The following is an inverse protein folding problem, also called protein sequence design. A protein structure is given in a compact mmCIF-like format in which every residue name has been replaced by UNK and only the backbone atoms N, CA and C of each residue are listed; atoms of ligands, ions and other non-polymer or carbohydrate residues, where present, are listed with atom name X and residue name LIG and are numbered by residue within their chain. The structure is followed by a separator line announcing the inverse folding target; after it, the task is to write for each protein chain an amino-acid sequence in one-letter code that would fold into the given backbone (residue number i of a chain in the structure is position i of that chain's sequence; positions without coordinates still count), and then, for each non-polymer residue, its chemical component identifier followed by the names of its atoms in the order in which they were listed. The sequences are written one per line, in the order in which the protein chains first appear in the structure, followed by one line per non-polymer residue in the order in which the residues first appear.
data_IF_699476497023
#
_entry.id   IF_699476497023
#
_cell.length_a   1.000
_cell.length_b   1.000
_cell.length_c   1.000
_cell.angle_alpha   90.00
_cell.angle_beta   90.00
_cell.angle_gamma   90.00
#
_symmetry.space_group_name_H-M   'P 1'
#
loop_
_entity.id
_entity.type
_entity.pdbx_description
1 polymer ?
#
# COMPACT_ATOMS: atom_id res chain seq x y z
N UNK A 1 -15.79 60.45 -17.01
CA UNK A 1 -17.09 59.25 -18.08
C UNK A 1 -16.19 58.57 -18.75
N UNK A 2 -16.03 57.19 -17.76
CA UNK A 2 -15.29 56.44 -18.10
C UNK A 2 -16.10 54.78 -18.40
N UNK A 3 -16.50 54.55 -19.64
CA UNK A 3 -16.99 53.28 -20.14
C UNK A 3 -17.15 52.08 -19.21
N UNK A 4 -18.21 51.71 -19.30
CA UNK A 4 -18.56 50.35 -18.56
C UNK A 4 -17.74 49.58 -18.85
N UNK A 5 -17.42 48.21 -18.48
CA UNK A 5 -17.26 46.74 -18.10
C UNK A 5 -17.92 46.00 -17.81
N UNK A 6 -19.15 45.42 -18.58
CA UNK A 6 -19.65 44.15 -18.15
C UNK A 6 -18.58 43.14 -18.63
N UNK A 7 -18.74 42.22 -17.38
CA UNK A 7 -17.49 40.90 -18.40
C UNK A 7 -18.22 39.78 -17.17
N UNK A 8 -19.63 39.63 -17.13
CA UNK A 8 -20.10 38.28 -16.60
C UNK A 8 -19.64 37.31 -17.59
N UNK A 9 -18.45 36.18 -17.42
CA UNK A 9 -18.74 35.05 -17.78
C UNK A 9 -17.78 33.87 -17.42
N UNK A 10 -18.29 32.67 -17.14
CA UNK A 10 -18.01 31.71 -16.56
C UNK A 10 -16.52 30.78 -16.08
N UNK A 11 -16.36 31.02 -15.05
CA UNK A 11 -16.29 29.98 -14.60
C UNK A 11 -16.50 28.19 -14.42
N UNK A 12 -16.36 27.69 -15.45
CA UNK A 12 -16.76 26.37 -15.83
C UNK A 12 -16.14 25.51 -14.92
N UNK A 13 -16.75 24.68 -13.76
CA UNK A 13 -16.60 23.52 -13.37
C UNK A 13 -16.26 22.43 -14.06
N UNK A 14 -14.66 22.65 -14.55
CA UNK A 14 -14.29 21.55 -15.31
C UNK A 14 -14.22 20.64 -14.09
N UNK A 15 -15.01 19.70 -14.14
CA UNK A 15 -15.39 18.51 -13.11
C UNK A 15 -14.16 17.43 -13.49
N UNK A 16 -12.86 17.61 -12.54
CA UNK A 16 -11.74 16.60 -12.91
C UNK A 16 -11.91 14.86 -13.07
N UNK A 17 -11.58 14.71 -14.23
CA UNK A 17 -11.82 13.19 -14.04
C UNK A 17 -11.61 12.26 -12.78
N UNK A 18 -12.01 11.03 -12.31
CA UNK A 18 -12.13 10.67 -11.33
C UNK A 18 -11.26 10.10 -11.62
N UNK A 19 -10.46 10.03 -9.94
CA UNK A 19 -8.93 9.19 -10.26
C UNK A 19 -9.12 7.53 -9.96
N UNK A 20 -8.12 6.87 -10.81
CA UNK A 20 -8.16 5.66 -10.35
C UNK A 20 -7.59 5.65 -9.72
N UNK A 21 -7.15 5.11 -8.39
CA UNK A 21 -6.39 4.16 -7.39
C UNK A 21 -5.98 2.75 -7.32
N UNK A 22 -4.84 2.42 -6.95
CA UNK A 22 -4.43 1.25 -6.85
C UNK A 22 -3.52 1.18 -5.13
N UNK A 23 -4.26 0.35 -4.28
CA UNK A 23 -3.85 -0.14 -3.20
C UNK A 23 -3.46 -1.25 -3.34
N UNK A 24 -2.15 -1.75 -2.66
CA UNK A 24 -1.01 -2.91 -2.31
C UNK A 24 -1.28 -2.78 -0.69
N UNK A 25 -1.49 -4.22 -0.18
CA UNK A 25 -2.08 -4.82 0.89
C UNK A 25 -0.26 -4.77 1.64
N UNK A 26 -0.46 -4.64 3.13
CA UNK A 26 0.81 -5.35 3.73
C UNK A 26 0.88 -7.10 3.84
N UNK A 27 2.44 -7.56 4.11
CA UNK A 27 1.84 -8.62 4.49
C UNK A 27 3.38 -9.86 4.66
N UNK A 28 4.23 -8.82 4.69
CA UNK A 28 5.72 -9.08 4.95
C UNK A 28 5.98 -9.87 3.50
N UNK A 29 6.48 -11.28 3.84
CA UNK A 29 6.36 -12.17 2.49
C UNK A 29 5.12 -12.89 1.27
N UNK A 30 4.12 -12.40 1.86
CA UNK A 30 3.09 -12.82 1.28
C UNK A 30 2.59 -11.58 0.36
N UNK A 31 3.68 -10.34 0.09
CA UNK A 31 3.73 -9.50 -1.17
C UNK A 31 4.32 -9.98 -2.02
N UNK A 32 4.60 -11.44 -2.14
CA UNK A 32 5.32 -11.75 -2.94
C UNK A 32 3.85 -11.88 -3.99
N UNK A 33 2.69 -12.35 -3.45
CA UNK A 33 1.61 -12.21 -4.60
C UNK A 33 1.20 -11.06 -4.76
N UNK A 34 1.53 -10.26 -4.66
CA UNK A 34 1.33 -8.68 -5.26
C UNK A 34 2.66 -8.42 -6.17
N UNK A 35 3.38 -9.49 -6.02
CA UNK A 35 4.72 -9.06 -6.81
C UNK A 35 4.38 -9.27 -8.16
N UNK A 36 3.69 -10.75 -8.09
CA UNK A 36 3.41 -11.17 -9.04
C UNK A 36 2.67 -10.63 -10.04
N UNK A 37 0.89 -10.09 -9.54
CA UNK A 37 0.46 -9.50 -9.75
C UNK A 37 0.67 -8.18 -10.78
N UNK A 38 1.87 -7.40 -9.91
CA UNK A 38 2.43 -6.25 -10.79
C UNK A 38 3.07 -6.71 -11.74
N UNK A 39 3.85 -8.09 -11.74
CA UNK A 39 5.05 -8.11 -12.85
C UNK A 39 4.34 -8.57 -14.18
N UNK A 40 2.73 -9.21 -13.59
CA UNK A 40 2.20 -9.63 -15.28
C UNK A 40 1.72 -8.25 -15.88
N UNK A 41 1.39 -7.10 -14.59
CA UNK A 41 0.96 -5.97 -15.30
C UNK A 41 2.45 -5.14 -16.22
N UNK A 42 3.34 -5.10 -16.03
CA UNK A 42 4.40 -4.52 -16.56
C UNK A 42 4.94 -5.39 -17.76
N UNK A 43 3.86 -6.87 -17.60
CA UNK A 43 4.03 -7.83 -18.99
C UNK A 43 3.35 -6.98 -20.05
N UNK A 44 2.19 -6.24 -19.76
CA UNK A 44 1.08 -5.73 -20.61
C UNK A 44 1.12 -4.38 -20.53
N UNK A 45 2.53 -3.46 -20.11
CA UNK A 45 2.45 -2.57 -20.12
C UNK A 45 1.44 -1.50 -19.16
N UNK A 46 0.68 -2.06 -18.49
CA UNK A 46 -0.56 -1.40 -17.82
C UNK A 46 -0.13 -0.95 -16.89
N UNK A 47 -0.75 0.35 -16.62
CA UNK A 47 -0.31 1.53 -15.42
C UNK A 47 -1.42 2.61 -15.87
N UNK A 48 -2.78 2.27 -15.82
CA UNK A 48 -3.73 3.72 -15.34
C UNK A 48 -4.13 4.06 -14.40
N UNK A 49 -3.21 3.82 -13.43
CA UNK A 49 -3.58 4.56 -11.99
C UNK A 49 -2.91 6.37 -11.90
N UNK A 50 -3.65 7.30 -11.13
CA UNK A 50 -2.97 8.51 -10.48
C UNK A 50 -3.13 8.22 -9.17
N UNK A 51 -3.17 7.46 -8.63
CA UNK A 51 -3.01 7.24 -6.83
C UNK A 51 -2.39 5.73 -6.20
N UNK A 52 -1.50 6.18 -5.98
CA UNK A 52 -0.91 4.61 -5.37
C UNK A 52 -0.74 4.44 -3.76
N UNK A 53 -1.54 4.13 -3.49
CA UNK A 53 -1.28 3.82 -2.08
C UNK A 53 -0.92 2.22 -1.26
N UNK A 54 0.63 1.95 -0.61
CA UNK A 54 1.41 1.05 -0.47
C UNK A 54 1.37 0.63 1.74
N UNK A 55 1.20 -0.15 1.74
CA UNK A 55 1.60 -0.68 3.26
C UNK A 55 2.61 -1.52 3.26
N UNK A 56 3.49 -1.22 3.94
CA UNK A 56 4.72 -2.28 4.27
C UNK A 56 5.37 -2.76 2.96
N UNK A 57 5.31 -4.24 2.62
CA UNK A 57 5.74 -5.09 1.71
C UNK A 57 4.81 -4.25 0.22
N UNK A 58 3.41 -3.72 0.21
CA UNK A 58 3.01 -3.26 -0.20
C UNK A 58 3.41 -1.95 -1.02
N UNK A 59 4.24 -1.37 0.04
CA UNK A 59 4.29 -0.03 -0.86
C UNK A 59 5.93 0.04 -1.74
N UNK A 60 6.94 -1.16 -1.19
CA UNK A 60 7.72 -1.89 -1.98
C UNK A 60 7.40 -2.31 -3.38
N UNK A 61 6.00 -3.41 -3.07
CA UNK A 61 5.94 -3.69 -4.74
C UNK A 61 5.44 -2.44 -5.40
N UNK A 62 4.58 -1.17 -4.87
CA UNK A 62 4.42 -0.42 -5.68
C UNK A 62 5.55 0.70 -6.36
N UNK A 63 5.98 0.81 -5.42
CA UNK A 63 7.68 1.56 -5.76
C UNK A 63 8.52 0.68 -6.83
N UNK A 64 8.62 -0.76 -6.95
CA UNK A 64 9.26 -1.69 -7.97
C UNK A 64 8.57 -1.44 -9.01
N UNK A 65 7.28 -1.34 -8.83
CA UNK A 65 6.39 -1.62 -10.32
C UNK A 65 6.71 -0.57 -11.38
N UNK A 66 6.51 1.24 -10.06
CA UNK A 66 6.50 2.69 -10.95
C UNK A 66 8.17 2.66 -10.99
N UNK A 67 9.23 1.88 -10.82
CA UNK A 67 10.29 1.46 -11.11
C UNK A 67 10.38 1.22 -12.30
N UNK A 68 9.25 0.54 -13.11
CA UNK A 68 9.28 -0.48 -14.43
C UNK A 68 10.51 -1.96 -14.05
N UNK A 69 10.51 -1.83 -13.08
CA UNK A 69 11.70 -3.32 -12.85
C UNK A 69 10.72 -4.66 -12.11
N UNK A 70 10.54 -5.14 -13.48
CA UNK A 70 9.65 -6.55 -13.66
C UNK A 70 10.93 -7.67 -12.95
N UNK A 71 10.59 -8.19 -11.71
CA UNK A 71 11.03 -9.62 -10.61
C UNK A 71 11.55 -8.42 -9.76
N UNK A 72 11.73 -7.64 -9.60
CA UNK A 72 12.39 -6.83 -8.38
C UNK A 72 12.64 -7.59 -7.01
N UNK A 73 10.78 -7.31 -7.24
CA UNK A 73 10.11 -7.60 -5.28
C UNK A 73 10.23 -9.10 -5.62
N UNK A 74 9.92 -9.67 -6.40
CA UNK A 74 10.37 -11.58 -6.19
C UNK A 74 11.98 -11.82 -6.03
N UNK A 75 12.60 -10.81 -6.51
CA UNK A 75 14.60 -11.61 -6.18
C UNK A 75 14.34 -10.82 -4.76
N UNK A 76 14.10 -9.82 -4.27
CA UNK A 76 14.54 -9.29 -2.58
C UNK A 76 13.43 -10.25 -1.85
N UNK A 77 11.89 -10.55 -1.86
CA UNK A 77 11.27 -11.57 -0.99
C UNK A 77 11.94 -12.87 -1.21
N UNK A 78 12.51 -13.37 -2.09
CA UNK A 78 13.54 -14.93 -2.04
C UNK A 78 14.37 -15.02 -1.84
N UNK A 79 15.45 -13.55 -2.07
CA UNK A 79 16.91 -13.37 -1.64
C UNK A 79 17.16 -12.82 -0.51
N UNK A 80 16.94 -11.64 -0.10
CA UNK A 80 17.15 -10.94 0.93
C UNK A 80 16.25 -11.43 2.36
N UNK A 81 15.06 -11.29 2.19
CA UNK A 81 13.87 -11.75 3.28
C UNK A 81 13.91 -13.03 4.20
N UNK A 82 14.67 -13.99 3.37
CA UNK A 82 14.84 -15.14 3.31
C UNK A 82 16.22 -15.45 4.19
N UNK A 83 17.34 -14.58 4.17
CA UNK A 83 18.60 -14.84 4.67
C UNK A 83 18.20 -14.75 5.93
N UNK A 84 19.09 -15.66 6.71
CA UNK A 84 19.38 -16.20 8.13
C UNK A 84 19.66 -14.60 8.61
N UNK A 85 20.30 -13.73 8.37
CA UNK A 85 21.12 -12.16 8.84
C UNK A 85 19.61 -11.65 8.90
N UNK A 86 18.93 -11.75 8.11
CA UNK A 86 17.76 -10.85 7.95
C UNK A 86 16.51 -11.27 9.14
N UNK A 87 16.43 -12.66 9.26
CA UNK A 87 15.37 -12.75 10.24
C UNK A 87 16.09 -13.95 10.63
N UNK A 88 16.55 -13.45 12.08
CA UNK A 88 16.38 -14.55 13.58
C UNK A 88 15.62 -14.51 15.00
N UNK A 89 14.99 -15.39 14.34
CA UNK A 89 14.71 -15.56 16.24
C UNK A 89 15.05 -15.58 17.69
N UNK A 90 16.42 -16.26 17.67
CA UNK A 90 17.39 -15.63 18.53
C UNK A 90 17.77 -14.49 18.89
N UNK A 91 17.56 -13.64 18.14
CA UNK A 91 17.80 -12.42 18.62
C UNK A 91 17.00 -11.80 19.62
N UNK A 92 15.60 -11.97 19.66
CA UNK A 92 14.60 -11.14 20.43
C UNK A 92 15.07 -12.10 21.74
N UNK A 93 15.51 -12.84 22.14
CA UNK A 93 16.25 -13.10 23.72
C UNK A 93 16.29 -12.85 24.49
N UNK A 94 17.68 -12.00 23.36
CA UNK A 94 19.06 -11.14 23.78
C UNK A 94 18.30 -9.36 24.03
N UNK A 95 16.91 -9.44 23.83
CA UNK A 95 16.71 -7.71 23.71
C UNK A 95 16.99 -7.35 22.05
N UNK A 96 17.39 -7.80 21.21
CA UNK A 96 17.68 -7.16 19.66
C UNK A 96 16.79 -7.09 19.62
N UNK A 97 16.86 -6.52 17.66
CA UNK A 97 15.74 -6.69 16.84
C UNK A 97 15.46 -8.22 16.05
N UNK A 98 14.28 -8.76 15.95
CA UNK A 98 14.29 -10.22 15.15
C UNK A 98 14.64 -10.09 13.75
N UNK A 99 14.41 -8.28 13.31
CA UNK A 99 14.23 -8.34 11.67
C UNK A 99 15.30 -7.38 11.50
N UNK A 100 16.51 -7.41 10.85
CA UNK A 100 17.23 -6.54 10.55
C UNK A 100 17.19 -5.76 9.25
N UNK A 101 16.09 -4.55 9.41
CA UNK A 101 15.55 -3.70 8.65
C UNK A 101 16.51 -2.85 8.03
N UNK A 102 17.68 -2.49 8.68
CA UNK A 102 18.88 -1.74 8.78
C UNK A 102 19.79 -2.13 7.45
N UNK A 103 20.07 -3.68 7.82
CA UNK A 103 20.65 -4.67 7.00
C UNK A 103 19.88 -4.84 5.51
N UNK A 104 18.60 -5.23 5.95
CA UNK A 104 17.67 -5.39 4.01
C UNK A 104 17.76 -3.99 3.36
N UNK A 105 17.72 -2.80 3.99
CA UNK A 105 17.73 -1.62 2.82
C UNK A 105 19.33 -1.24 2.61
N UNK A 106 19.98 -1.22 3.53
CA UNK A 106 21.78 -1.58 3.28
C UNK A 106 21.51 -2.09 2.05
N UNK A 107 21.39 -3.07 1.84
CA UNK A 107 21.62 -4.27 0.86
C UNK A 107 21.00 -3.64 -0.36
N UNK A 108 19.31 -2.78 -0.14
CA UNK A 108 19.09 -2.54 -1.50
C UNK A 108 19.94 -0.92 -2.24
N UNK A 109 21.45 -0.74 -1.64
CA UNK A 109 22.00 0.06 -1.48
C UNK A 109 23.49 -0.48 -3.20
N UNK A 110 22.72 -1.82 -3.07
CA UNK A 110 24.12 -2.38 -3.74
C UNK A 110 23.28 -2.27 -5.37
N UNK A 111 24.54 -1.95 -6.13
CA UNK A 111 23.86 -1.65 -7.75
C UNK A 111 23.10 -3.07 -8.20
N UNK A 112 23.13 -4.51 -7.62
CA UNK A 112 22.29 -5.73 -8.53
C UNK A 112 20.91 -5.58 -7.79
N UNK A 113 21.36 -4.99 -6.20
CA UNK A 113 19.44 -4.96 -5.84
C UNK A 113 19.14 -3.47 -5.25
N UNK A 114 19.59 -2.17 -6.20
CA UNK A 114 18.96 -0.79 -6.09
C UNK A 114 17.91 -0.62 -6.74
N UNK A 115 16.96 0.01 -6.21
CA UNK A 115 15.59 -0.13 -7.01
C UNK A 115 16.10 0.99 -7.70
N UNK A 116 15.63 1.66 -8.98
CA UNK A 116 15.51 2.60 -9.69
C UNK A 116 14.64 3.85 -9.19
N UNK A 117 14.68 4.52 -8.38
CA UNK A 117 14.37 5.39 -7.53
C UNK A 117 13.94 6.55 -8.54
N UNK A 118 14.75 6.82 -9.42
CA UNK A 118 14.69 7.38 -10.55
C UNK A 118 13.61 7.63 -11.35
N UNK A 119 13.96 6.49 -12.02
CA UNK A 119 12.81 5.86 -12.93
C UNK A 119 11.27 6.01 -12.29
N UNK A 120 11.16 5.36 -10.80
CA UNK A 120 9.75 5.40 -10.15
C UNK A 120 9.36 6.84 -10.20
N UNK A 121 10.01 8.00 -9.98
CA UNK A 121 9.94 9.32 -10.07
C UNK A 121 9.58 9.59 -10.76
N UNK A 122 10.12 9.52 -12.49
CA UNK A 122 9.66 9.89 -13.71
C UNK A 122 8.78 9.02 -14.00
N UNK A 123 8.52 7.84 -13.96
CA UNK A 123 6.74 7.14 -14.00
C UNK A 123 5.66 7.90 -13.29
N UNK A 124 5.97 8.11 -12.49
CA UNK A 124 5.20 8.83 -10.86
C UNK A 124 4.34 9.97 -11.70
N UNK A 125 5.50 10.61 -12.19
CA UNK A 125 5.19 11.77 -12.90
C UNK A 125 4.53 13.46 -11.91
N UNK A 126 2.94 13.38 -12.60
CA UNK A 126 1.98 14.19 -11.51
C UNK A 126 1.09 13.31 -10.48
N UNK A 127 1.19 12.21 -10.93
CA UNK A 127 0.86 11.02 -10.07
C UNK A 127 1.21 11.18 -8.19
N UNK A 128 0.08 10.49 -7.56
CA UNK A 128 1.07 10.35 -6.38
C UNK A 128 0.94 9.25 -6.07
N UNK A 129 2.13 8.94 -5.11
CA UNK A 129 2.35 7.90 -4.35
C UNK A 129 2.12 7.92 -3.07
N UNK A 130 1.83 7.14 -1.75
CA UNK A 130 1.10 7.20 -0.67
C UNK A 130 2.24 5.87 -0.07
N UNK A 131 2.79 6.27 0.58
CA UNK A 131 3.87 5.04 1.66
C UNK A 131 2.51 5.25 3.06
N UNK A 132 2.25 4.35 3.35
CA UNK A 132 1.70 4.21 5.00
C UNK A 132 2.51 3.88 5.89
N UNK A 133 2.21 4.98 7.15
CA UNK A 133 2.98 4.29 8.27
C UNK A 133 2.13 5.05 9.62
N UNK A 134 2.71 4.21 10.82
CA UNK A 134 1.82 4.81 11.80
C UNK A 134 2.72 5.35 12.90
N UNK A 135 2.48 6.70 13.06
CA UNK A 135 3.34 7.14 14.28
C UNK A 135 3.31 6.67 15.73
N UNK A 136 4.42 6.75 16.26
CA UNK A 136 4.73 5.94 17.63
C UNK A 136 4.05 6.80 18.41
N UNK A 137 3.68 8.28 18.30
CA UNK A 137 3.35 8.67 19.61
C UNK A 137 1.94 9.30 19.43
N UNK A 138 1.33 9.46 18.70
CA UNK A 138 -0.36 9.53 18.41
C UNK A 138 -0.72 8.32 17.69
N UNK A 139 -0.19 6.95 17.62
CA UNK A 139 -0.78 5.69 16.73
C UNK A 139 -1.93 6.27 15.75
N UNK A 140 -1.62 7.39 14.97
CA UNK A 140 -2.57 7.27 13.74
C UNK A 140 -2.01 7.02 12.43
N UNK A 141 -2.59 6.98 11.46
CA UNK A 141 -1.80 6.25 10.02
C UNK A 141 -1.88 7.83 9.51
N UNK A 142 -0.60 7.73 8.93
CA UNK A 142 0.49 8.87 7.99
C UNK A 142 0.55 8.24 6.41
N UNK A 143 0.29 9.18 5.65
CA UNK A 143 0.30 8.99 4.34
C UNK A 143 1.23 9.51 3.56
N UNK A 144 2.60 9.02 3.54
CA UNK A 144 3.62 10.30 3.41
C UNK A 144 4.42 9.89 2.07
N UNK A 145 3.75 11.19 1.37
CA UNK A 145 4.69 11.01 -0.10
C UNK A 145 5.99 10.84 -0.49
N UNK A 146 7.18 10.03 -1.43
CA UNK A 146 8.37 10.73 -0.97
C UNK A 146 8.72 11.17 -2.20
N UNK A 147 8.85 12.82 -2.14
CA UNK A 147 9.32 13.69 -2.54
C UNK A 147 10.64 13.93 -3.22
N UNK A 148 11.58 13.50 -2.33
CA UNK A 148 12.77 13.83 -1.89
C UNK A 148 13.91 12.78 -2.87
N UNK A 149 15.20 12.68 -2.36
CA UNK A 149 16.03 11.68 -3.09
C UNK A 149 15.95 10.54 -2.46
N UNK A 150 16.96 10.01 -3.40
CA UNK A 150 17.11 8.09 -2.99
C UNK A 150 16.92 7.80 -1.75
N UNK A 151 17.42 7.99 -0.77
CA UNK A 151 17.41 8.21 0.87
C UNK A 151 16.04 8.37 1.26
N UNK A 152 15.28 9.76 1.27
CA UNK A 152 13.86 9.58 1.59
C UNK A 152 13.32 8.61 1.27
N UNK A 153 13.21 8.33 -0.13
CA UNK A 153 11.88 7.12 -0.62
C UNK A 153 12.63 5.89 0.48
N UNK A 154 13.78 5.42 0.54
CA UNK A 154 14.26 4.08 1.81
C UNK A 154 13.64 4.51 3.13
N UNK A 155 13.93 5.29 3.77
CA UNK A 155 13.56 5.81 4.93
C UNK A 155 12.04 5.80 5.18
N UNK A 156 11.46 6.39 4.14
CA UNK A 156 9.73 6.39 4.25
C UNK A 156 9.71 4.37 4.11
N UNK A 157 10.29 3.81 3.06
CA UNK A 157 9.78 2.13 2.29
C UNK A 157 10.25 1.41 4.13
N UNK A 158 11.09 2.31 5.01
CA UNK A 158 11.73 0.80 6.16
C UNK A 158 10.50 1.45 7.07
N UNK A 159 9.64 2.76 7.16
CA UNK A 159 9.23 3.45 8.20
C UNK A 159 8.04 2.33 8.15
N UNK A 160 7.01 2.33 6.50
CA UNK A 160 6.26 1.40 6.69
C UNK A 160 6.51 -0.14 6.79
N UNK A 161 7.69 -0.61 6.54
CA UNK A 161 8.11 -2.12 7.42
C UNK A 161 8.19 -2.18 8.78
N UNK A 162 8.18 -1.49 9.35
CA UNK A 162 9.28 -1.10 10.86
C UNK A 162 7.78 -1.94 11.90
N UNK A 163 7.77 -3.11 11.78
CA UNK A 163 6.58 -3.69 12.66
C UNK A 163 7.21 -3.95 14.47
N UNK A 164 6.60 -2.93 15.31
CA UNK A 164 7.38 -3.42 16.63
C UNK A 164 7.63 -4.39 17.38
N UNK A 165 7.52 -5.64 17.34
CA UNK A 165 7.59 -7.04 17.63
C UNK A 165 8.87 -7.20 16.73
N UNK A 166 9.24 -6.98 16.02
CA UNK A 166 10.30 -7.47 14.56
C UNK A 166 11.25 -6.04 14.99
N UNK A 167 11.41 -4.80 15.32
CA UNK A 167 12.09 -3.86 14.74
C UNK A 167 11.73 -2.49 16.01
N UNK A 168 11.66 -2.95 17.16
CA UNK A 168 11.57 -2.44 18.48
C UNK A 168 11.42 -0.50 18.23
N UNK A 169 12.21 -0.01 17.57
CA UNK A 169 12.52 1.33 17.61
C UNK A 169 11.61 2.33 16.76
N UNK A 170 10.78 1.67 15.67
CA UNK A 170 10.60 2.32 14.56
C UNK A 170 11.80 3.28 14.16
N UNK A 171 11.26 4.03 13.06
CA UNK A 171 12.15 4.87 11.78
C UNK A 171 12.22 5.87 12.62
N UNK A 172 13.17 6.82 12.95
CA UNK A 172 13.25 7.99 12.79
C UNK A 172 13.05 8.79 11.67
N UNK A 173 11.34 9.93 11.54
CA UNK A 173 11.93 10.51 10.37
C UNK A 173 11.67 11.94 10.62
N UNK A 174 11.86 12.99 9.90
CA UNK A 174 11.52 14.09 9.79
C UNK A 174 10.55 14.46 9.00
N UNK A 175 9.28 14.77 9.16
CA UNK A 175 8.38 14.28 7.98
C UNK A 175 8.24 15.97 7.41
N UNK A 176 8.91 16.08 6.39
CA UNK A 176 8.20 17.65 5.12
C UNK A 176 6.70 17.32 5.37
N UNK A 177 6.10 17.27 6.10
CA UNK A 177 4.54 17.86 5.96
C UNK A 177 4.19 19.17 4.76
N UNK A 178 4.68 18.52 3.55
CA UNK A 178 3.96 19.93 2.91
C UNK A 178 2.77 19.71 2.52
N UNK A 179 1.88 20.16 3.49
CA UNK A 179 0.25 20.98 3.40
C UNK A 179 -0.67 19.53 3.30
N UNK A 180 0.00 18.66 2.52
CA UNK A 180 -0.66 17.27 1.96
C UNK A 180 -0.53 16.22 2.47
N UNK A 181 0.43 15.64 3.88
CA UNK A 181 0.24 14.52 4.32
C UNK A 181 -1.69 14.47 4.88
N UNK A 182 -2.63 14.35 4.45
CA UNK A 182 -3.91 14.43 4.19
C UNK A 182 -4.67 13.87 5.48
N UNK A 183 -4.24 14.29 6.64
CA UNK A 183 -5.36 14.18 7.81
C UNK A 183 -5.12 15.67 8.88
N UNK A 184 -4.11 16.40 8.32
CA UNK A 184 -3.86 17.71 9.27
C UNK A 184 -3.75 18.73 8.43
N UNK A 185 -4.98 19.33 7.87
CA UNK A 185 -5.12 20.83 7.20
C UNK A 185 -4.58 21.59 8.25
N UNK A 186 -4.62 21.50 9.56
CA UNK A 186 -4.73 22.48 10.98
C UNK A 186 -2.99 22.41 11.64
N UNK A 187 -1.74 21.68 11.54
CA UNK A 187 -1.07 22.57 11.71
C UNK A 187 -0.32 23.51 11.27
N UNK A 188 -0.42 24.70 12.06
CA UNK A 188 0.25 26.07 11.89
C UNK A 188 2.07 25.57 11.51
N UNK A 189 2.41 26.04 11.40
CA UNK A 189 4.43 26.16 11.02
C UNK A 189 5.39 25.56 12.26
N UNK A 190 4.34 25.43 13.44
CA UNK A 190 4.91 24.92 14.74
C UNK A 190 5.57 23.83 14.41
N UNK A 191 6.90 23.42 14.62
CA UNK A 191 8.17 22.89 14.18
C UNK A 191 7.99 21.87 13.99
N UNK A 192 8.61 21.16 12.44
CA UNK A 192 9.00 20.04 11.89
C UNK A 192 9.82 19.51 13.36
N UNK A 193 8.83 18.41 13.89
CA UNK A 193 9.48 18.05 14.92
C UNK A 193 10.08 16.44 14.36
N UNK A 194 11.12 15.74 14.30
CA UNK A 194 11.52 14.93 14.08
C UNK A 194 10.84 13.11 15.00
N UNK A 195 9.81 12.22 14.56
CA UNK A 195 9.06 11.67 15.26
C UNK A 195 9.61 10.24 14.48
N UNK A 196 8.90 9.28 15.82
CA UNK A 196 9.48 7.51 15.04
C UNK A 196 8.51 7.04 14.59
N UNK A 197 7.92 6.21 13.47
CA UNK A 197 7.09 5.95 12.72
C UNK A 197 7.28 4.29 12.61
N UNK A 198 6.23 3.58 12.62
CA UNK A 198 5.66 1.82 12.10
C UNK A 198 5.51 1.54 11.56
N UNK A 199 5.30 0.05 10.88
CA UNK A 199 4.38 -0.58 9.70
C UNK A 199 3.20 0.32 9.69
N UNK A 200 2.97 0.76 8.51
CA UNK A 200 2.01 1.73 8.42
C UNK A 200 0.38 0.02 8.66
N UNK A 201 0.65 -1.07 8.62
CA UNK A 201 -0.04 -1.82 8.98
C UNK A 201 -0.84 -1.42 10.38
N UNK A 202 -0.15 -1.41 11.06
CA UNK A 202 -1.04 -1.01 12.63
C UNK A 202 -2.06 -0.48 12.43
N UNK A 203 -2.03 1.02 11.98
CA UNK A 203 -3.06 2.07 11.58
C UNK A 203 -4.08 2.54 10.42
N UNK A 204 -3.16 1.92 8.91
CA UNK A 204 -3.86 1.69 7.77
C UNK A 204 -3.51 0.54 7.07
N UNK A 205 -4.04 -0.47 7.28
CA UNK A 205 -3.51 -2.17 6.36
C UNK A 205 -4.33 -2.37 5.17
N UNK A 206 -5.49 -1.47 4.98
CA UNK A 206 -5.95 -1.84 3.58
C UNK A 206 -6.22 0.00 3.16
N UNK A 207 -5.60 0.85 2.97
CA UNK A 207 -6.33 2.31 3.21
C UNK A 207 -7.36 2.57 1.98
N UNK A 208 -8.51 2.00 1.59
CA UNK A 208 -10.00 2.17 0.73
C UNK A 208 -9.95 3.53 0.66
N UNK A 209 -10.73 3.70 2.35
CA UNK A 209 -11.24 4.71 2.61
C UNK A 209 -10.44 6.07 2.11
N UNK A 210 -8.80 6.50 2.34
CA UNK A 210 -7.84 6.84 2.11
C UNK A 210 -8.22 7.34 0.52
N UNK A 211 -7.76 6.23 -0.12
CA UNK A 211 -8.59 6.50 -1.85
C UNK A 211 -9.87 6.96 -2.18
N UNK A 212 -10.76 6.71 -1.55
CA UNK A 212 -12.14 7.33 -1.97
C UNK A 212 -12.06 8.85 -1.17
N UNK A 213 -11.66 9.16 -0.15
CA UNK A 213 -11.13 10.44 0.16
C UNK A 213 -10.88 11.43 -0.89
N UNK A 214 -9.73 10.80 -1.28
CA UNK A 214 -8.72 11.49 -1.99
C UNK A 214 -9.15 12.01 -3.52
N UNK A 215 -10.41 11.03 -4.08
CA UNK A 215 -11.45 11.68 -5.28
C UNK A 215 -11.55 10.34 -5.97
N UNK A 216 -10.99 9.12 -6.11
CA UNK A 216 -10.79 8.16 -6.37
C UNK A 216 -12.30 7.24 -6.55
N UNK A 217 -12.76 7.04 -7.71
CA UNK A 217 -14.03 6.23 -8.22
C UNK A 217 -13.94 5.33 -8.78
N UNK A 218 -12.47 4.99 -8.97
CA UNK A 218 -12.07 3.28 -9.03
C UNK A 218 -11.03 2.49 -8.47
N UNK A 219 -11.50 1.90 -7.50
CA UNK A 219 -10.32 0.99 -6.86
C UNK A 219 -9.70 0.41 -6.75
N UNK A 220 -8.73 -0.55 -7.20
CA UNK A 220 -8.10 -1.69 -7.39
C UNK A 220 -7.34 -1.60 -6.02
N UNK A 221 -7.37 -3.54 -5.55
CA UNK A 221 -6.84 -3.25 -4.37
C UNK A 221 -6.64 -4.68 -4.16
N UNK A 222 -4.94 -4.60 -4.23
CA UNK A 222 -4.28 -6.26 -4.59
C UNK A 222 -4.10 -6.98 -2.84
N UNK A 223 -4.65 -7.88 -2.36
CA UNK A 223 -4.86 -8.57 -0.95
C UNK A 223 -3.79 -9.39 -1.11
N UNK A 224 -3.23 -9.51 0.80
CA UNK A 224 -2.35 -11.07 0.56
C UNK A 224 -2.86 -11.46 1.67
N UNK A 225 -4.09 -11.54 1.42
CA UNK A 225 -4.56 -12.64 2.56
C UNK A 225 -6.22 -12.70 1.49
N UNK A 226 -6.77 -14.52 1.88
CA UNK A 226 -7.71 -14.66 0.99
C UNK A 226 -9.41 -13.67 1.21
N UNK A 227 -9.93 -14.19 0.51
CA UNK A 227 -11.62 -13.75 0.42
C UNK A 227 -12.31 -13.56 2.17
N UNK A 228 -11.80 -15.21 2.83
CA UNK A 228 -12.34 -15.31 4.14
C UNK A 228 -11.71 -15.09 4.92
N UNK A 229 -10.97 -14.68 4.69
CA UNK A 229 -9.86 -13.92 6.25
C UNK A 229 -10.90 -13.43 7.19
N UNK A 230 -10.65 -13.72 8.70
CA UNK A 230 -11.27 -13.53 9.51
C UNK A 230 -9.80 -12.32 10.29
N UNK A 231 -10.39 -11.11 10.72
CA UNK A 231 -9.18 -10.18 11.19
C UNK A 231 -9.63 -10.47 12.85
N UNK A 232 -10.65 -10.64 13.03
CA UNK A 232 -10.37 -11.03 14.51
C UNK A 232 -9.87 -11.38 15.03
N UNK A 233 -8.70 -12.25 15.75
CA UNK A 233 -8.16 -13.03 16.50
C UNK A 233 -8.91 -13.61 17.84
N UNK A 234 -9.70 -15.29 17.95
CA UNK A 234 -10.18 -15.30 19.69
C UNK A 234 -9.14 -14.84 20.57
N UNK A 235 -7.85 -15.31 20.26
CA UNK A 235 -6.70 -15.39 21.04
C UNK A 235 -6.20 -13.75 21.82
N UNK A 236 -6.05 -13.20 20.69
CA UNK A 236 -6.07 -11.39 20.77
C UNK A 236 -7.34 -10.77 21.85
N UNK A 237 -8.31 -11.07 21.69
CA UNK A 237 -9.81 -11.04 22.73
C UNK A 237 -9.03 -11.69 23.84
N UNK A 238 -8.94 -12.92 24.39
CA UNK A 238 -8.68 -13.27 25.49
C UNK A 238 -7.51 -12.93 26.03
N UNK A 239 -6.29 -12.09 25.74
CA UNK A 239 -5.19 -11.68 26.19
C UNK A 239 -5.85 -10.16 26.28
N UNK A 240 -7.07 -9.82 25.79
CA UNK A 240 -7.54 -8.21 26.00
C UNK A 240 -7.75 -8.31 27.27
N UNK A 241 -8.95 -9.19 27.39
CA UNK A 241 -9.84 -9.84 28.63
C UNK A 241 -8.94 -10.11 29.56
N UNK A 242 -7.84 -10.77 29.51
CA UNK A 242 -7.02 -11.06 30.50
C UNK A 242 -5.74 -9.18 31.05
N UNK A 243 -5.27 -8.53 29.80
CA UNK A 243 -5.16 -7.24 30.15
C UNK A 243 -6.02 -6.48 31.10
N UNK A 244 -7.52 -5.95 30.66
CA UNK A 244 -7.65 -5.88 31.56
C UNK A 244 -8.05 -6.04 32.87
N UNK A 245 -8.39 -7.49 33.13
CA UNK A 245 -8.28 -8.12 34.08
C UNK A 245 -7.16 -7.85 35.33
N UNK A 246 -5.85 -7.94 34.45
CA UNK A 246 -4.48 -7.49 35.25
C UNK A 246 -4.16 -6.44 35.65
N UNK A 247 -4.87 -5.01 35.08
CA UNK A 247 -4.67 -4.07 34.62
C UNK A 247 -3.47 -3.49 34.36
N UNK A 248 -2.52 -4.55 33.48
CA UNK A 248 -1.88 -3.70 32.18
C UNK A 248 -2.26 -4.45 31.32
N UNK A 249 -2.11 -3.45 30.02
CA UNK A 249 -2.43 -3.44 28.80
C UNK A 249 -0.77 -3.53 27.94
N UNK A 250 0.49 -4.06 27.56
CA UNK A 250 0.94 -4.21 26.59
C UNK A 250 0.71 -3.23 25.49
N UNK A 251 1.77 -2.32 25.31
CA UNK A 251 1.48 -1.23 24.41
C UNK A 251 1.57 -1.95 23.11
N UNK A 252 2.21 -3.45 23.18
CA UNK A 252 1.83 -4.21 22.03
C UNK A 252 0.65 -4.98 21.57
N UNK A 253 -0.48 -5.21 22.62
CA UNK A 253 -1.35 -5.31 22.54
C UNK A 253 -2.45 -4.12 21.59
N UNK A 254 -2.35 -3.40 22.22
CA UNK A 254 -3.16 -2.14 21.59
C UNK A 254 -2.94 -1.93 20.19
N UNK A 255 -1.71 -2.04 19.66
CA UNK A 255 -1.02 -1.85 18.04
C UNK A 255 -2.00 -3.51 17.18
N UNK A 256 -2.19 -4.14 18.13
CA UNK A 256 -2.92 -5.38 17.40
C UNK A 256 -4.21 -4.93 17.58
N UNK A 257 -5.01 -4.86 18.15
CA UNK A 257 -6.31 -4.49 18.76
C UNK A 257 -6.40 -3.56 17.72
N UNK A 258 -5.89 -2.48 17.79
CA UNK A 258 -6.05 -1.33 16.52
C UNK A 258 -5.88 -1.96 15.05
N UNK A 259 -5.00 -2.73 14.76
CA UNK A 259 -4.61 -3.12 13.17
C UNK A 259 -6.30 -3.82 12.99
N UNK A 260 -6.51 -5.01 14.11
CA UNK A 260 -7.41 -5.32 13.46
C UNK A 260 -8.99 -5.09 13.43
N UNK A 261 -8.86 -3.46 13.82
CA UNK A 261 -9.94 -2.54 14.14
C UNK A 261 -10.16 -2.18 12.80
N UNK A 262 -9.11 -1.50 12.96
CA UNK A 262 -8.27 -0.90 11.13
C UNK A 262 -8.56 -1.54 10.23
N UNK A 263 -8.81 -2.88 9.71
CA UNK A 263 -8.94 -4.29 9.26
C UNK A 263 -10.32 -4.10 8.96
N UNK A 264 -10.90 -4.34 10.28
CA UNK A 264 -12.66 -4.42 10.23
C UNK A 264 -13.15 -3.83 9.40
N UNK A 265 -12.70 -2.16 9.72
CA UNK A 265 -14.02 -0.82 9.34
C UNK A 265 -13.23 -0.26 7.99
N UNK A 266 -12.28 -1.06 7.36
CA UNK A 266 -12.43 -0.67 5.65
C UNK A 266 -12.68 -1.89 5.05
N UNK A 267 -12.97 -3.40 5.46
CA UNK A 267 -13.46 -4.24 4.78
C UNK A 267 -14.95 -4.22 5.06
N UNK A 268 -15.72 -3.21 5.80
CA UNK A 268 -16.99 -3.20 6.01
C UNK A 268 -17.06 -1.71 4.89
N UNK A 269 -15.84 -1.28 4.97
CA UNK A 269 -16.43 -0.19 3.79
C UNK A 269 -16.46 -0.81 2.32
N UNK A 270 -15.39 -1.49 1.96
CA UNK A 270 -15.45 -2.32 0.82
C UNK A 270 -16.60 -2.88 0.69
N UNK A 271 -17.32 -3.88 1.65
CA UNK A 271 -18.76 -4.14 0.99
C UNK A 271 -19.77 -3.64 1.74
N UNK A 272 -19.56 -2.16 1.53
CA UNK A 272 -20.73 -1.01 1.64
C UNK A 272 -20.45 0.10 0.89
N UNK A 273 -19.92 0.19 -0.19
CA UNK A 273 -18.99 1.08 -0.80
C UNK A 273 -19.82 2.40 -0.78
N UNK A 274 -19.91 3.47 -1.15
CA UNK A 274 -20.60 4.66 -1.63
C UNK A 274 -20.94 4.37 -3.44
N UNK A 275 -22.02 4.69 -3.62
CA UNK A 275 -22.94 4.18 -5.29
C UNK A 275 -21.70 4.88 -6.41
N UNK A 276 -20.50 5.79 -6.07
CA UNK A 276 -20.25 6.74 -7.21
C UNK A 276 -18.69 5.97 -7.37
N UNK A 277 -18.46 4.44 -6.29
CA UNK A 277 -17.06 4.15 -6.13
C UNK A 277 -17.09 3.07 -6.53
N UNK A 278 -16.01 2.55 -7.67
CA UNK A 278 -16.21 1.17 -7.74
C UNK A 278 -14.67 0.31 -7.03
N UNK A 279 -14.92 -0.77 -6.32
CA UNK A 279 -14.23 -1.12 -5.73
C UNK A 279 -13.39 -2.57 -6.41
N UNK A 280 -12.61 -3.01 -7.01
CA UNK A 280 -11.80 -3.88 -7.65
C UNK A 280 -11.30 -4.67 -6.24
N UNK A 281 -11.41 -6.29 -6.06
CA UNK A 281 -10.76 -6.79 -5.30
C UNK A 281 -9.45 -7.47 -6.10
N UNK A 282 -8.41 -7.90 -5.99
CA UNK A 282 -7.37 -9.01 -6.06
C UNK A 282 -6.85 -10.03 -5.01
N UNK A 283 -7.31 -10.87 -5.10
CA UNK A 283 -6.71 -11.54 -3.94
C UNK A 283 -6.23 -13.18 -4.74
N UNK A 284 -5.78 -13.97 -3.80
CA UNK A 284 -5.58 -15.48 -4.37
C UNK A 284 -6.70 -16.05 -3.91
N UNK A 285 -7.21 -17.15 -5.20
CA UNK A 285 -8.46 -17.74 -4.72
C UNK A 285 -7.95 -19.34 -3.87
N UNK A 286 -7.32 -19.44 -3.53
CA UNK A 286 -6.60 -19.99 -2.55
C UNK A 286 -5.51 -19.33 -1.71
N UNK A 287 -5.92 -20.00 -0.21
CA UNK A 287 -4.72 -19.43 0.98
C UNK A 287 -3.42 -19.40 0.34
N UNK A 288 -2.71 -18.03 0.52
CA UNK A 288 -1.36 -18.41 0.12
C UNK A 288 -0.33 -18.85 1.11
N UNK A 289 0.26 -19.73 1.01
CA UNK A 289 1.36 -20.15 1.44
C UNK A 289 2.49 -19.94 2.36
N UNK A 290 2.74 -18.97 1.63
CA UNK A 290 3.75 -17.79 2.61
C UNK A 290 3.15 -16.79 3.97
N UNK A 291 4.20 -16.36 4.72
CA UNK A 291 3.71 -16.63 6.02
C UNK A 291 4.71 -15.00 6.46
N UNK A 292 4.03 -13.93 7.04
CA UNK A 292 4.96 -12.76 7.31
C UNK A 292 6.44 -13.11 7.29
N UNK A 293 6.85 -13.73 7.71
CA UNK A 293 8.47 -13.99 7.76
C UNK A 293 8.61 -15.77 7.92
N UNK A 294 9.94 -16.38 7.27
CA UNK A 294 9.89 -17.84 7.10
C UNK A 294 9.63 -19.12 6.03
N UNK A 295 9.04 -18.04 5.12
CA UNK A 295 8.46 -19.38 4.30
C UNK A 295 9.22 -19.74 3.15
N UNK A 296 9.32 -20.90 2.67
CA UNK A 296 9.65 -21.84 1.81
C UNK A 296 10.48 -20.88 0.53
N UNK A 297 11.19 -21.22 -0.09
CA UNK A 297 11.58 -20.70 -1.62
C UNK A 297 10.24 -21.71 -2.66
N UNK A 298 10.23 -22.36 -2.10
CA UNK A 298 8.45 -23.34 -3.06
C UNK A 298 7.38 -22.63 -3.03
N UNK A 299 7.19 -22.76 -1.41
CA UNK A 299 5.33 -21.26 -1.21
C UNK A 299 6.03 -19.83 -2.12
N UNK A 300 7.20 -19.32 -1.84
CA UNK A 300 7.01 -17.69 -2.68
C UNK A 300 7.33 -17.52 -3.91
N UNK A 301 7.32 -19.18 -4.68
CA UNK A 301 6.96 -19.57 -5.96
C UNK A 301 5.77 -19.71 -6.58
N UNK A 302 5.12 -20.57 -5.64
CA UNK A 302 4.01 -20.58 -5.43
C UNK A 302 3.16 -19.67 -5.45
N UNK A 303 3.10 -18.93 -4.83
CA UNK A 303 2.17 -17.79 -4.65
C UNK A 303 2.51 -16.51 -5.61
N UNK A 304 3.82 -16.65 -5.90
CA UNK A 304 4.34 -15.41 -7.22
C UNK A 304 3.67 -16.23 -8.56
N UNK A 305 3.48 -17.05 -8.28
CA UNK A 305 2.41 -17.61 -9.90
C UNK A 305 1.26 -17.23 -9.52
N UNK A 306 0.82 -17.58 -8.59
CA UNK A 306 -0.70 -17.28 -8.38
C UNK A 306 -0.93 -15.58 -8.66
N UNK A 307 0.01 -15.12 -8.09
CA UNK A 307 -0.40 -13.43 -8.43
C UNK A 307 -0.46 -12.98 -10.11
N UNK A 308 0.53 -13.85 -10.68
CA UNK A 308 0.86 -13.68 -11.75
C UNK A 308 -0.54 -14.19 -12.31
N UNK A 309 -1.06 -15.56 -12.49
CA UNK A 309 -2.15 -15.73 -12.56
C UNK A 309 -3.74 -14.65 -12.41
N UNK A 310 -3.71 -14.22 -11.07
CA UNK A 310 -4.66 -13.26 -10.60
C UNK A 310 -4.16 -12.05 -11.63
N UNK A 311 -3.29 -11.59 -11.66
CA UNK A 311 -2.38 -10.31 -12.34
C UNK A 311 -3.10 -10.52 -13.97
N UNK A 312 -3.02 -11.44 -14.69
CA UNK A 312 -3.25 -11.80 -15.97
C UNK A 312 -5.35 -11.88 -16.26
N UNK A 313 -6.01 -12.25 -15.62
CA UNK A 313 -7.25 -12.64 -15.21
C UNK A 313 -7.88 -11.43 -15.09
N UNK A 314 -6.96 -10.35 -14.22
CA UNK A 314 -7.89 -9.27 -13.83
C UNK A 314 -7.54 -8.22 -15.79
N UNK A 315 -6.65 -8.24 -15.53
CA UNK A 315 -6.32 -8.11 -17.66
C UNK A 315 -7.22 -8.48 -18.75
N UNK A 316 -7.67 -9.71 -18.70
CA UNK A 316 -8.53 -10.64 -19.52
C UNK A 316 -10.09 -9.95 -18.71
N UNK A 317 -10.36 -9.49 -17.91
CA UNK A 317 -12.01 -9.13 -17.68
C UNK A 317 -11.68 -7.60 -18.09
N UNK A 318 -10.86 -6.74 -18.21
CA UNK A 318 -10.67 -5.46 -18.13
C UNK A 318 -10.97 -5.14 -19.72
N UNK A 319 -10.71 -5.72 -20.60
CA UNK A 319 -9.76 -6.00 -21.92
C UNK A 319 -11.73 -6.30 -22.51
N UNK A 320 -12.40 -7.66 -22.14
CA UNK A 320 -14.06 -7.53 -22.20
C UNK A 320 -14.57 -6.79 -21.69
N UNK A 321 -14.56 -6.13 -20.67
CA UNK A 321 -15.50 -4.49 -20.45
C UNK A 321 -15.36 -3.33 -21.51
N UNK A 322 -14.34 -3.43 -21.91
CA UNK A 322 -13.89 -2.79 -23.21
C UNK A 322 -14.46 -3.08 -24.42
N UNK A 323 -14.19 -3.98 -24.26
CA UNK A 323 -14.59 -4.78 -25.89
C UNK A 323 -16.40 -4.62 -26.22
N UNK A 324 -17.24 -4.95 -24.70
CA UNK A 324 -18.65 -4.92 -24.45
C UNK A 324 -18.71 -3.69 -24.73
N UNK A 325 -18.24 -2.32 -24.24
CA UNK A 325 -18.76 -0.84 -24.09
C UNK A 325 -18.63 -0.60 -25.55
N UNK A 326 -17.80 -0.88 -26.34
CA UNK A 326 -17.50 -0.69 -27.52
C UNK A 326 -18.72 -1.27 -28.29
N UNK A 327 -19.28 -2.03 -28.45
CA UNK A 327 -20.14 -2.73 -29.19
C UNK A 327 -21.58 -2.10 -28.94
N UNK A 328 -22.07 -1.51 -27.45
CA UNK A 328 -23.30 -0.97 -27.38
C UNK A 328 -22.78 0.50 -28.02
N UNK A 329 -21.98 0.70 -28.12
CA UNK A 329 -21.79 2.32 -28.60
C UNK A 329 -21.48 2.98 -30.13
N UNK A 330 -22.01 1.59 -31.33
CA UNK A 330 -21.97 1.48 -32.61
C UNK A 330 -23.28 2.32 -32.95
N UNK A 331 -23.30 3.80 -33.58
CA UNK A 331 -24.78 4.56 -34.11
C UNK A 331 -25.54 3.32 -35.22
N UNK A 332 -26.52 2.76 -35.27
CA UNK A 332 -26.93 2.36 -35.82
C UNK A 332 -27.63 3.19 -36.84
N UNK A 333 -27.28 3.17 -38.18
CA UNK A 333 -27.14 3.54 -39.26
C UNK A 333 -28.35 3.47 -39.86
N UNK A 334 -30.03 4.14 -39.56
CA UNK A 334 -30.91 3.95 -40.34
C UNK A 334 -30.67 4.55 -41.70
N UNK A 335 -30.53 3.22 -42.37
CA UNK A 335 -30.35 3.77 -43.78
C UNK A 335 -32.00 3.77 -44.31
N UNK A 336 -32.29 5.16 -44.30
CA UNK A 336 -33.84 5.70 -45.86
C UNK A 336 -33.53 4.93 -46.66
N UNK A 337 -33.72 4.43 -47.38
CA UNK A 337 -34.62 3.90 -48.65
C UNK A 337 -35.79 4.67 -48.92
#
# INVERSE_FOLDING_TARGET
MKSLNSATANSVNKTAQPKVALIAEGGGQRGIFTAGVLDAWLEQEYDPFDLFIGTSAGSQNLTSYLARQKGYAKRLIRGLSRNKRFFQLGRGLVGKHIVDLDWYFDKTTEVKRAIDFKTAKTSLGARELLITATNARDRKAYYLSPTGESGQWRDLLKASSALPFLYKQGVKLTPWLNAKAANEIHLAEEQIQSDFYLDGGLAAPLPVREAYNRGARKIVVIRTVDANFQAQSAWVQKLRSFAIASGYCPKTLDYLIQHEKAYLDELEFIANPPSDVEIIQIFADEKLHSKLLGSSNNDLRFDHKLGLDAGRSYLAMQNLQINSNNHYSAPTQYSYN
#
